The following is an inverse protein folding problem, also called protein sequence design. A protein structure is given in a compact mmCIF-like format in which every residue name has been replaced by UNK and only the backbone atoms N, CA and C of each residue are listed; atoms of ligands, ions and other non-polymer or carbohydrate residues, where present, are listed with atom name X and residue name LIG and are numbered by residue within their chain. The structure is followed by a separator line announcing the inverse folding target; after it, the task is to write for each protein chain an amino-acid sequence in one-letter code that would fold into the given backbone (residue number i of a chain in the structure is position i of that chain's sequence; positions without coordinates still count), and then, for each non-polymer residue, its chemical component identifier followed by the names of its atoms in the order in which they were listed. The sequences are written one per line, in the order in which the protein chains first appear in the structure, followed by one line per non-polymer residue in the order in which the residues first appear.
data_IF_659840129062
#
_entry.id   IF_659840129062
#
_cell.length_a   1.000
_cell.length_b   1.000
_cell.length_c   1.000
_cell.angle_alpha   90.00
_cell.angle_beta   90.00
_cell.angle_gamma   90.00
#
_symmetry.space_group_name_H-M   'P 1'
#
loop_
_entity.id
_entity.type
_entity.pdbx_description
1 polymer ?
#
# COMPACT_ATOMS: atom_id res chain seq x y z
N UNK A 1 2.60 -5.55 -24.64
CA UNK A 1 2.48 -5.10 -23.04
C UNK A 1 2.25 -5.64 -21.85
N UNK A 2 2.80 -5.30 -21.05
CA UNK A 2 2.50 -5.68 -19.42
C UNK A 2 0.91 -5.10 -18.94
N UNK A 3 0.12 -6.23 -18.85
CA UNK A 3 -1.43 -6.13 -17.87
C UNK A 3 -1.26 -6.28 -16.65
N UNK A 4 -2.03 -5.24 -15.48
CA UNK A 4 -2.22 -6.11 -14.17
C UNK A 4 -3.67 -6.18 -13.71
N UNK A 5 -4.35 -6.45 -13.33
CA UNK A 5 -5.78 -6.35 -13.00
C UNK A 5 -5.95 -5.64 -11.26
N UNK A 6 -6.57 -4.80 -11.51
CA UNK A 6 -6.43 -4.51 -10.50
C UNK A 6 -8.03 -4.57 -9.24
N UNK A 7 -7.57 -4.63 -7.98
CA UNK A 7 -8.73 -5.03 -7.00
C UNK A 7 -7.74 -4.90 -5.73
N UNK A 8 -9.27 -4.33 -4.73
CA UNK A 8 -8.62 -3.85 -3.54
C UNK A 8 -8.26 -2.38 -3.65
N UNK A 9 -8.48 -1.64 -2.06
CA UNK A 9 -7.75 -0.61 -2.52
C UNK A 9 -6.74 0.40 -2.47
N UNK A 10 -6.18 1.61 -2.69
CA UNK A 10 -4.74 2.18 -3.22
C UNK A 10 -3.75 1.48 -3.15
N UNK A 11 -3.70 0.72 -1.53
CA UNK A 11 -2.18 0.18 -1.49
C UNK A 11 -2.04 -0.87 -2.13
N UNK A 12 -3.01 -1.51 -2.48
CA UNK A 12 -3.08 -2.81 -3.06
C UNK A 12 -3.45 -2.88 -4.98
N UNK A 13 -3.50 -1.46 -5.06
CA UNK A 13 -3.62 -0.84 -6.81
C UNK A 13 -1.93 -0.80 -6.92
N UNK A 14 -1.13 -0.05 -5.70
CA UNK A 14 0.14 0.89 -6.29
C UNK A 14 0.76 -0.62 -6.35
N UNK A 15 1.34 -1.79 -5.30
CA UNK A 15 1.96 -2.80 -5.53
C UNK A 15 1.18 -3.48 -6.89
N UNK A 16 0.11 -3.71 -7.19
CA UNK A 16 -0.28 -4.15 -8.85
C UNK A 16 0.51 -3.43 -10.06
N UNK A 17 0.50 -2.15 -9.73
CA UNK A 17 1.17 -1.48 -10.73
C UNK A 17 2.29 -1.20 -10.78
N UNK A 18 3.16 -1.28 -9.43
CA UNK A 18 4.85 -1.68 -9.47
C UNK A 18 5.00 -3.19 -9.84
N UNK A 19 4.45 -3.91 -9.91
CA UNK A 19 5.51 -5.30 -10.19
C UNK A 19 4.94 -5.33 -11.76
N UNK A 20 3.78 -4.46 -12.12
CA UNK A 20 3.33 -4.58 -13.43
C UNK A 20 4.54 -3.72 -13.85
N UNK A 21 4.90 -2.50 -13.52
CA UNK A 21 6.05 -1.34 -13.89
C UNK A 21 7.13 -1.95 -14.04
N UNK A 22 7.69 -3.03 -13.04
CA UNK A 22 9.00 -3.66 -13.30
C UNK A 22 9.39 -4.02 -14.29
N UNK A 23 8.28 -5.48 -14.36
CA UNK A 23 8.09 -6.43 -15.54
C UNK A 23 8.30 -5.48 -16.79
N UNK A 24 7.15 -4.34 -16.89
CA UNK A 24 6.98 -3.43 -18.07
C UNK A 24 8.41 -3.46 -18.45
N UNK A 25 9.37 -2.17 -17.48
CA UNK A 25 10.40 -1.93 -17.27
C UNK A 25 11.42 -2.44 -17.82
N UNK A 26 11.50 -3.55 -17.28
CA UNK A 26 12.92 -5.18 -17.95
C UNK A 26 12.62 -5.27 -19.35
N UNK A 27 10.83 -5.54 -19.79
CA UNK A 27 11.25 -5.72 -21.29
C UNK A 27 10.99 -4.51 -22.33
N UNK A 28 10.91 -3.95 -22.03
CA UNK A 28 10.86 -2.43 -22.81
C UNK A 28 9.38 -2.39 -23.09
N UNK A 29 8.69 -2.49 -22.80
CA UNK A 29 6.98 -2.52 -23.34
C UNK A 29 5.95 -1.48 -22.20
N UNK A 30 5.17 -1.18 -22.84
CA UNK A 30 3.99 -0.60 -22.02
C UNK A 30 3.10 -1.08 -21.03
N UNK A 31 2.79 -0.78 -19.90
CA UNK A 31 1.67 -1.11 -18.70
C UNK A 31 0.60 -0.76 -18.90
N UNK A 32 -0.54 -1.52 -19.21
CA UNK A 32 -1.73 -1.66 -19.43
C UNK A 32 -2.67 -2.09 -17.76
N UNK A 33 -3.78 -1.14 -17.92
CA UNK A 33 -4.63 -1.33 -16.45
C UNK A 33 -6.16 -2.36 -16.42
N UNK A 34 -6.09 -3.03 -16.03
CA UNK A 34 -7.43 -4.00 -16.31
C UNK A 34 -8.63 -3.25 -14.81
N UNK A 35 -8.97 -2.16 -14.98
CA UNK A 35 -9.85 -1.95 -13.68
C UNK A 35 -10.88 -2.33 -13.40
N UNK A 36 -11.64 -3.11 -14.47
CA UNK A 36 -12.63 -3.80 -14.18
C UNK A 36 -13.69 -4.40 -13.10
N UNK A 37 -12.86 -5.14 -12.16
CA UNK A 37 -12.84 -5.28 -11.12
C UNK A 37 -12.79 -4.50 -9.94
N UNK A 38 -12.11 -3.64 -9.57
CA UNK A 38 -11.86 -2.32 -8.45
C UNK A 38 -13.00 -1.77 -9.07
N UNK A 39 -13.57 -0.74 -10.16
CA UNK A 39 -14.56 -0.35 -10.46
C UNK A 39 -16.13 -1.10 -10.57
N UNK A 40 -16.07 -2.17 -10.26
CA UNK A 40 -17.43 -3.27 -9.69
C UNK A 40 -17.41 -3.07 -8.51
N UNK A 41 -16.53 -3.16 -7.95
CA UNK A 41 -16.38 -3.05 -6.33
C UNK A 41 -16.41 -1.68 -5.22
N UNK A 42 -16.64 -0.82 -6.70
CA UNK A 42 -16.28 0.83 -6.23
C UNK A 42 -15.10 0.88 -4.85
N UNK A 43 -13.73 0.27 -5.70
CA UNK A 43 -12.89 0.94 -4.87
C UNK A 43 -11.59 1.44 -5.60
N UNK A 44 -12.28 2.58 -6.50
CA UNK A 44 -11.41 3.62 -6.69
C UNK A 44 -10.54 2.91 -8.38
N UNK A 45 -9.45 3.67 -8.35
CA UNK A 45 -8.78 3.44 -9.10
C UNK A 45 -7.22 4.58 -9.37
N UNK A 46 -6.50 4.11 -9.13
CA UNK A 46 -4.94 4.78 -8.39
C UNK A 46 -4.49 5.96 -9.68
N UNK A 47 -5.08 6.01 -10.87
CA UNK A 47 -4.91 6.77 -12.07
C UNK A 47 -5.44 8.21 -11.56
N UNK A 48 -6.77 7.99 -10.91
CA UNK A 48 -7.42 9.06 -10.46
C UNK A 48 -6.10 10.23 -9.47
N UNK A 49 -5.05 9.64 -8.73
CA UNK A 49 -4.33 10.27 -7.27
C UNK A 49 -3.42 10.54 -8.64
N UNK A 50 -2.71 9.76 -9.63
CA UNK A 50 -1.60 9.19 -9.63
C UNK A 50 -0.85 9.76 -11.19
N UNK A 51 -0.52 10.38 -11.60
CA UNK A 51 0.21 10.77 -13.15
C UNK A 51 0.83 9.18 -13.51
N UNK A 52 0.83 8.35 -13.47
CA UNK A 52 1.14 6.55 -14.15
C UNK A 52 1.32 6.69 -15.77
N UNK A 53 2.82 6.15 -16.27
CA UNK A 53 2.92 5.78 -17.18
C UNK A 53 2.06 4.78 -17.35
N UNK A 54 0.80 4.78 -18.44
CA UNK A 54 -0.29 3.73 -18.57
C UNK A 54 -0.85 3.96 -19.88
N UNK A 55 -0.86 2.94 -20.95
CA UNK A 55 -1.40 2.98 -21.97
C UNK A 55 -2.61 2.25 -21.70
N UNK A 56 -3.66 2.32 -22.94
CA UNK A 56 -5.24 1.92 -22.74
C UNK A 56 -4.88 0.05 -23.37
N UNK A 57 -5.43 -0.61 -22.93
CA UNK A 57 -5.50 -2.38 -22.98
C UNK A 57 -5.56 -2.62 -24.50
N UNK A 58 -4.45 -2.72 -25.14
CA UNK A 58 -4.90 -3.50 -26.99
C UNK A 58 -6.10 -4.06 -26.71
N UNK A 59 -5.32 -4.90 -25.94
CA UNK A 59 -6.75 -6.68 -25.82
C UNK A 59 -6.82 -7.07 -23.93
N UNK A 60 -8.36 -6.97 -23.77
CA UNK A 60 -8.44 -8.07 -22.50
C UNK A 60 -8.55 -8.98 -22.05
N UNK A 61 -8.48 -10.00 -21.31
CA UNK A 61 -9.11 -11.25 -21.40
C UNK A 61 -10.64 -10.84 -20.73
N UNK A 62 -11.62 -12.01 -21.49
CA UNK A 62 -12.66 -12.20 -21.74
C UNK A 62 -13.15 -12.23 -20.19
N UNK A 63 -14.19 -11.12 -19.60
CA UNK A 63 -14.71 -10.86 -18.55
C UNK A 63 -14.93 -11.97 -18.16
N UNK A 64 -14.61 -13.18 -17.30
CA UNK A 64 -15.02 -13.96 -16.03
C UNK A 64 -16.19 -14.00 -15.88
N UNK A 65 -17.24 -13.07 -15.69
CA UNK A 65 -18.96 -12.63 -15.41
C UNK A 65 -19.43 -12.81 -16.25
N UNK A 66 -19.19 -11.93 -17.25
CA UNK A 66 -20.05 -11.39 -18.35
C UNK A 66 -19.98 -12.34 -19.75
N UNK A 67 -18.92 -13.28 -19.40
CA UNK A 67 -18.68 -14.56 -20.35
C UNK A 67 -17.64 -15.44 -20.00
N UNK A 68 -18.39 -16.24 -19.12
CA UNK A 68 -17.98 -17.25 -19.09
C UNK A 68 -17.18 -18.49 -19.67
N UNK A 69 -18.04 -18.61 -20.43
CA UNK A 69 -17.61 -19.62 -21.82
C UNK A 69 -16.29 -19.18 -22.58
N UNK A 70 -16.23 -17.77 -23.05
CA UNK A 70 -15.07 -17.18 -23.66
C UNK A 70 -13.82 -17.26 -22.98
N UNK A 71 -14.49 -17.03 -21.39
CA UNK A 71 -13.30 -16.74 -20.58
C UNK A 71 -12.29 -18.13 -20.26
N UNK A 72 -12.87 -19.31 -20.42
CA UNK A 72 -12.81 -20.95 -20.29
C UNK A 72 -11.85 -21.27 -21.01
N UNK A 73 -12.52 -20.59 -22.03
CA UNK A 73 -11.81 -21.12 -23.91
C UNK A 73 -10.67 -20.34 -23.76
N UNK A 74 -10.30 -18.66 -23.10
CA UNK A 74 -9.26 -18.35 -23.31
C UNK A 74 -8.17 -19.09 -22.51
N UNK A 75 -8.80 -19.63 -21.19
CA UNK A 75 -7.78 -20.03 -20.21
C UNK A 75 -7.18 -21.18 -21.19
N UNK A 76 -7.86 -22.48 -21.54
CA UNK A 76 -8.23 -23.37 -22.00
C UNK A 76 -6.59 -23.49 -23.42
N UNK A 77 -6.92 -22.37 -23.90
CA UNK A 77 -6.31 -22.17 -25.11
C UNK A 77 -4.88 -21.69 -25.06
N UNK A 78 -4.74 -20.82 -23.75
CA UNK A 78 -2.93 -20.53 -23.39
C UNK A 78 -2.68 -19.17 -23.88
N UNK A 79 -3.73 -18.19 -24.63
CA UNK A 79 -3.66 -17.18 -25.71
C UNK A 79 -3.25 -15.87 -25.36
N UNK A 80 -2.37 -14.86 -25.98
CA UNK A 80 -2.36 -14.11 -24.88
C UNK A 80 -3.67 -12.98 -24.73
N UNK A 81 -3.30 -11.99 -23.41
CA UNK A 81 -2.43 -12.39 -22.45
C UNK A 81 -2.19 -13.48 -21.47
N UNK A 82 -0.90 -13.98 -21.33
CA UNK A 82 -0.91 -15.23 -20.18
C UNK A 82 -1.46 -14.70 -18.97
N UNK A 83 -2.19 -15.32 -18.39
CA UNK A 83 -2.17 -15.19 -17.17
C UNK A 83 -1.12 -15.91 -15.86
N UNK A 84 -0.86 -14.82 -14.75
CA UNK A 84 0.20 -15.02 -13.77
C UNK A 84 -0.38 -14.37 -12.71
N UNK A 85 -0.95 -15.74 -12.21
CA UNK A 85 -1.83 -15.76 -11.18
C UNK A 85 -0.67 -15.81 -9.67
N UNK A 86 -0.79 -14.96 -8.39
CA UNK A 86 -0.43 -15.15 -7.29
C UNK A 86 -1.54 -16.21 -6.83
N UNK A 87 0.04 -17.35 -6.47
CA UNK A 87 -0.33 -18.71 -5.54
C UNK A 87 -0.02 -18.49 -4.22
N UNK A 88 1.35 -17.79 -3.78
CA UNK A 88 1.31 -17.52 -2.77
C UNK A 88 1.55 -16.01 -1.71
N UNK A 89 1.69 -15.62 -1.00
CA UNK A 89 2.00 -14.56 -0.40
C UNK A 89 3.33 -13.68 -0.89
N UNK A 90 4.05 -14.88 -0.97
CA UNK A 90 5.56 -13.69 -0.83
C UNK A 90 6.08 -13.97 -2.34
N UNK A 91 7.49 -13.38 -2.09
CA UNK A 91 7.88 -13.16 -3.92
C UNK A 91 7.95 -14.59 -4.59
N UNK A 92 7.59 -14.45 -6.41
CA UNK A 92 7.63 -15.87 -6.60
C UNK A 92 9.20 -15.29 -7.65
N UNK A 93 9.77 -16.40 -7.45
CA UNK A 93 11.49 -16.04 -8.44
C UNK A 93 11.29 -16.12 -9.98
N UNK A 94 9.94 -16.45 -10.83
CA UNK A 94 9.36 -16.97 -11.43
C UNK A 94 8.60 -15.87 -12.50
N UNK A 95 8.28 -14.97 -11.75
CA UNK A 95 8.40 -13.30 -11.88
C UNK A 95 9.62 -12.94 -12.93
N UNK A 96 10.79 -13.61 -12.88
CA UNK A 96 12.15 -13.12 -13.67
C UNK A 96 12.07 -13.71 -15.18
N UNK A 97 11.01 -14.58 -15.21
CA UNK A 97 11.12 -15.49 -16.56
C UNK A 97 9.53 -14.94 -17.21
N UNK A 98 9.05 -14.36 -16.53
CA UNK A 98 7.87 -13.53 -17.34
C UNK A 98 8.24 -12.71 -18.25
N UNK A 99 7.32 -12.88 -19.60
CA UNK A 99 7.26 -12.29 -20.52
C UNK A 99 6.65 -11.66 -21.40
N UNK A 100 6.55 -10.66 -22.75
CA UNK A 100 5.59 -9.90 -23.05
C UNK A 100 4.44 -10.46 -23.03
N UNK A 101 3.30 -9.59 -23.31
CA UNK A 101 1.78 -9.70 -23.05
C UNK A 101 1.59 -10.57 -21.22
N UNK A 102 1.83 -10.65 -20.56
CA UNK A 102 1.78 -10.87 -19.44
C UNK A 102 0.29 -10.59 -18.67
N UNK A 103 -0.21 -10.81 -18.36
CA UNK A 103 -1.51 -10.41 -17.36
C UNK A 103 -1.63 -10.93 -16.00
N UNK A 104 -1.14 -9.79 -15.10
CA UNK A 104 -1.24 -10.15 -13.44
C UNK A 104 -2.35 -10.06 -12.54
N UNK A 105 -2.69 -11.29 -11.93
CA UNK A 105 -3.51 -11.26 -11.26
C UNK A 105 -3.02 -12.08 -9.66
N UNK A 106 -2.98 -10.73 -8.90
CA UNK A 106 -2.04 -10.67 -7.26
C UNK A 106 -2.11 -9.70 -6.42
N UNK A 107 -2.04 -9.47 -5.29
CA UNK A 107 -1.54 -8.08 -5.00
C UNK A 107 -0.45 -7.99 -5.23
N UNK A 108 0.76 -9.00 -4.96
CA UNK A 108 1.88 -8.24 -5.52
C UNK A 108 2.88 -7.84 -4.45
N UNK A 109 2.52 -8.37 -3.15
CA UNK A 109 3.13 -7.25 -1.91
C UNK A 109 4.21 -7.39 -1.46
N UNK A 110 5.31 -7.41 -2.28
CA UNK A 110 6.34 -7.40 -1.96
C UNK A 110 7.34 -6.39 -2.64
N UNK A 111 8.38 -5.30 -1.94
CA UNK A 111 9.36 -4.61 -2.11
C UNK A 111 10.01 -5.56 -3.79
N UNK A 112 10.27 -6.55 -3.72
CA UNK A 112 11.47 -7.55 -4.53
C UNK A 112 10.30 -7.87 -5.76
N UNK A 113 9.41 -7.47 -5.94
CA UNK A 113 8.83 -7.47 -7.25
C UNK A 113 9.07 -5.96 -8.02
N UNK A 114 9.63 -5.29 -7.61
CA UNK A 114 9.51 -4.02 -7.82
C UNK A 114 11.30 -2.90 -7.56
N UNK A 115 11.74 -3.93 -6.89
CA UNK A 115 13.37 -3.25 -6.48
C UNK A 115 14.73 -2.67 -7.51
N UNK A 116 14.47 -2.79 -8.99
CA UNK A 116 15.19 -2.83 -9.84
C UNK A 116 14.42 -0.77 -10.37
N UNK A 117 13.10 -0.17 -9.92
CA UNK A 117 12.83 0.61 -10.33
C UNK A 117 12.20 0.91 -8.96
N UNK A 118 12.69 1.06 -7.66
CA UNK A 118 12.50 2.15 -6.49
C UNK A 118 12.30 3.53 -7.26
N UNK A 119 13.37 4.31 -7.65
CA UNK A 119 13.36 5.67 -7.26
C UNK A 119 12.16 5.76 -8.73
N UNK A 120 11.78 5.28 -9.84
CA UNK A 120 10.60 5.94 -10.63
C UNK A 120 9.74 5.31 -9.91
N UNK A 121 9.17 4.41 -9.00
CA UNK A 121 8.08 4.59 -8.27
C UNK A 121 7.68 5.39 -7.15
N UNK A 122 8.85 6.49 -6.71
CA UNK A 122 9.10 7.46 -5.67
C UNK A 122 8.31 8.38 -6.97
N UNK A 123 8.79 8.76 -8.27
CA UNK A 123 8.46 9.80 -8.90
C UNK A 123 7.30 9.54 -8.90
N UNK A 124 6.91 8.37 -9.95
CA UNK A 124 5.27 8.12 -10.48
C UNK A 124 4.55 8.61 -9.48
N UNK A 125 4.28 7.84 -8.08
CA UNK A 125 3.69 8.06 -6.45
C UNK A 125 3.94 9.70 -6.09
N UNK A 126 3.79 10.21 -7.13
CA UNK A 126 3.36 11.88 -6.49
C UNK A 126 1.98 11.93 -6.67
N UNK A 127 1.55 12.04 -5.54
CA UNK A 127 -0.40 12.65 -5.62
C UNK A 127 -0.22 13.40 -6.33
N UNK A 128 -1.23 13.57 -7.05
CA UNK A 128 -1.20 14.68 -8.46
C UNK A 128 -2.53 16.11 -7.47
N UNK A 129 -3.58 15.93 -7.32
CA UNK A 129 -4.50 16.48 -6.54
C UNK A 129 -3.92 17.18 -5.38
N UNK A 130 -4.75 18.54 -5.57
CA UNK A 130 -3.86 19.69 -4.70
C UNK A 130 -4.64 19.32 -3.54
N UNK A 131 -3.08 19.64 -2.37
CA UNK A 131 -4.11 19.77 -1.01
C UNK A 131 -5.15 20.96 -0.66
N UNK A 132 -5.98 20.05 -0.08
CA UNK A 132 -6.74 21.29 0.82
C UNK A 132 -6.17 21.57 1.48
N UNK A 133 -6.50 23.73 2.42
CA UNK A 133 -6.12 24.02 3.35
C UNK A 133 -6.18 23.49 4.48
N UNK A 134 -6.54 22.68 5.07
CA UNK A 134 -6.66 22.14 6.28
C UNK A 134 -5.61 20.76 6.29
N UNK A 135 -5.43 19.89 4.71
CA UNK A 135 -4.06 19.34 4.87
C UNK A 135 -2.71 19.75 4.70
N UNK A 136 -2.58 21.47 4.09
CA UNK A 136 -1.30 21.95 3.92
C UNK A 136 -1.47 22.76 5.37
N UNK A 137 -2.22 23.09 6.00
CA UNK A 137 -2.01 23.42 7.25
C UNK A 137 -1.57 22.41 8.47
N UNK A 138 -1.77 20.78 8.21
CA UNK A 138 -1.32 19.79 8.62
C UNK A 138 -0.04 19.54 8.40
N UNK A 139 0.00 19.59 6.84
CA UNK A 139 1.75 19.11 6.70
C UNK A 139 2.41 20.46 7.16
N UNK A 140 2.24 21.81 7.59
CA UNK A 140 3.11 22.31 8.20
C UNK A 140 3.04 22.24 9.52
N UNK A 141 2.13 21.82 10.05
CA UNK A 141 2.00 21.00 11.52
C UNK A 141 3.04 19.76 11.62
N UNK A 142 3.03 19.18 10.97
CA UNK A 142 4.12 17.85 10.83
C UNK A 142 5.16 18.23 10.61
N UNK A 143 5.46 19.23 9.78
CA UNK A 143 6.90 19.68 9.35
C UNK A 143 7.41 21.08 11.06
N UNK A 144 6.36 21.21 11.52
CA UNK A 144 6.94 21.87 12.73
C UNK A 144 8.10 21.71 13.91
N UNK A 145 8.10 20.11 14.27
CA UNK A 145 8.80 19.14 14.46
C UNK A 145 9.02 17.84 14.28
N UNK A 146 9.36 16.98 15.72
CA UNK A 146 9.95 15.77 15.42
C UNK A 146 8.27 15.49 15.12
N UNK A 147 8.54 14.26 14.54
CA UNK A 147 6.96 13.44 13.85
C UNK A 147 7.03 12.40 13.33
N UNK A 148 5.83 11.43 14.47
CA UNK A 148 5.65 10.10 13.93
C UNK A 148 4.48 9.76 13.86
N UNK A 149 4.17 9.77 12.25
CA UNK A 149 2.71 8.70 11.37
C UNK A 149 3.13 7.49 12.52
N UNK A 150 1.33 7.48 13.03
CA UNK A 150 1.01 6.21 13.90
C UNK A 150 -0.49 5.62 12.99
N UNK A 151 -0.43 4.51 12.28
CA UNK A 151 -1.74 4.03 11.45
C UNK A 151 -2.12 3.30 12.51
N UNK A 152 -3.47 3.28 12.92
CA UNK A 152 -4.43 2.44 13.43
C UNK A 152 -5.72 1.82 12.56
N UNK A 153 -5.38 0.38 12.11
CA UNK A 153 -6.72 -0.34 11.49
C UNK A 153 -7.42 -0.69 12.32
N UNK A 154 -8.57 -0.40 12.75
CA UNK A 154 -9.93 -1.25 13.11
C UNK A 154 -10.78 -1.75 12.09
N UNK A 155 -11.60 -0.70 11.23
CA UNK A 155 -13.05 -0.81 11.08
C UNK A 155 -13.33 -2.43 10.33
N UNK A 156 -12.99 -2.84 9.33
CA UNK A 156 -13.07 -4.30 8.71
C UNK A 156 -12.22 -5.38 9.84
N UNK A 157 -11.28 -4.98 10.47
CA UNK A 157 -10.61 -5.90 11.31
C UNK A 157 -11.24 -6.44 12.41
N UNK A 158 -11.85 -5.48 13.45
CA UNK A 158 -13.15 -5.87 14.58
C UNK A 158 -14.09 -6.89 14.22
N UNK A 159 -14.45 -6.57 13.29
CA UNK A 159 -15.41 -8.23 12.91
C UNK A 159 -14.67 -9.68 12.40
N UNK A 160 -13.29 -9.01 12.04
CA UNK A 160 -12.40 -10.32 11.13
C UNK A 160 -11.59 -10.74 12.61
N UNK A 161 -11.57 -10.13 13.93
CA UNK A 161 -11.10 -10.79 14.66
C UNK A 161 -9.39 -10.30 14.45
N UNK A 162 -9.10 -9.24 13.19
CA UNK A 162 -7.59 -9.17 12.63
C UNK A 162 -7.11 -7.54 13.52
N UNK A 163 -7.67 -7.11 14.03
CA UNK A 163 -7.25 -6.14 15.10
C UNK A 163 -6.25 -7.15 15.87
N UNK A 164 -6.09 -7.77 16.36
CA UNK A 164 -5.54 -8.96 17.66
C UNK A 164 -3.86 -8.88 16.84
N UNK A 165 -3.70 -8.00 15.59
CA UNK A 165 -2.52 -8.00 15.16
C UNK A 165 -1.76 -6.61 15.64
N UNK A 166 -2.38 -5.74 15.67
CA UNK A 166 -1.78 -4.25 16.43
C UNK A 166 -2.69 -4.05 17.59
N UNK A 167 -2.12 -4.33 19.17
CA UNK A 167 -3.04 -4.22 19.91
C UNK A 167 -2.32 -2.65 21.01
N UNK A 168 -2.46 -2.25 21.85
CA UNK A 168 -1.71 -1.47 22.25
C UNK A 168 -0.50 -1.79 23.01
N UNK A 169 0.18 -3.21 23.24
CA UNK A 169 1.49 -4.12 23.42
C UNK A 169 2.25 -3.58 22.26
N UNK A 170 1.53 -3.75 21.18
CA UNK A 170 2.14 -3.57 19.72
C UNK A 170 2.68 -1.93 19.22
N UNK A 171 1.55 -1.26 19.76
CA UNK A 171 1.75 0.83 19.18
C UNK A 171 2.77 0.77 20.64
N UNK A 172 2.52 0.48 21.65
CA UNK A 172 3.76 0.66 22.57
C UNK A 172 5.26 0.61 22.34
N UNK A 173 5.23 -0.64 21.76
CA UNK A 173 6.47 -1.38 21.41
C UNK A 173 7.31 -0.99 20.00
N UNK A 174 6.18 0.14 19.11
CA UNK A 174 6.42 0.39 17.95
C UNK A 174 6.71 1.91 18.03
N UNK A 175 6.21 2.27 19.13
CA UNK A 175 6.90 3.98 19.47
C UNK A 175 8.34 3.80 19.80
N UNK A 176 8.34 3.06 21.30
CA UNK A 176 9.71 2.69 21.76
C UNK A 176 10.77 2.57 20.88
N UNK A 177 10.08 1.63 19.88
CA UNK A 177 11.53 1.36 18.43
C UNK A 177 11.55 2.87 17.92
N UNK A 178 10.73 3.59 16.94
CA UNK A 178 10.71 4.37 16.05
C UNK A 178 11.39 5.75 17.18
N UNK A 179 11.14 5.96 18.22
CA UNK A 179 11.17 7.24 19.35
C UNK A 179 12.55 6.45 19.87
N UNK A 180 13.03 5.77 20.22
CA UNK A 180 14.52 5.46 21.13
C UNK A 180 15.67 6.52 20.51
N UNK A 181 16.35 7.23 21.43
CA UNK A 181 17.47 8.28 21.66
C UNK A 181 17.08 9.30 20.51
N UNK A 182 15.77 9.48 19.91
CA UNK A 182 15.38 11.08 19.75
C UNK A 182 16.01 11.95 20.35
N UNK A 183 16.40 12.91 20.06
CA UNK A 183 16.77 13.86 20.95
C UNK A 183 15.63 14.53 21.40
N UNK A 184 14.65 14.76 21.08
CA UNK A 184 13.14 15.53 21.33
C UNK A 184 12.19 14.58 21.06
N UNK A 185 11.27 14.71 22.05
CA UNK A 185 10.32 13.84 21.92
C UNK A 185 9.39 14.57 20.78
N UNK A 186 8.74 13.21 20.26
CA UNK A 186 7.91 13.70 19.19
C UNK A 186 6.42 14.25 18.74
N UNK A 187 5.84 14.97 18.02
CA UNK A 187 4.15 14.87 18.10
C UNK A 187 4.05 13.53 17.34
N UNK A 188 2.77 13.10 17.79
CA UNK A 188 2.33 11.24 17.47
C UNK A 188 1.32 11.82 16.53
N UNK A 189 1.48 12.09 14.95
CA UNK A 189 -0.08 11.95 14.40
C UNK A 189 -0.89 10.37 14.19
N UNK A 190 -2.06 10.60 14.58
CA UNK A 190 -2.75 8.93 14.54
C UNK A 190 -3.29 9.17 13.40
N UNK A 191 -3.40 8.48 12.40
CA UNK A 191 -4.60 7.78 11.12
C UNK A 191 -5.20 6.86 12.03
N UNK A 192 -6.54 7.08 11.40
CA UNK A 192 -7.21 5.82 11.35
C UNK A 192 -8.31 5.64 10.84
N UNK A 193 -9.09 4.46 10.91
CA UNK A 193 -10.54 4.35 9.91
C UNK A 193 -11.59 4.53 10.80
N UNK A 194 -11.08 4.84 12.33
CA UNK A 194 -11.83 4.78 13.12
C UNK A 194 -11.12 5.65 14.12
N UNK A 195 -11.25 7.38 13.52
CA UNK A 195 -10.41 8.45 14.39
C UNK A 195 -11.17 8.33 15.90
N UNK A 196 -12.20 8.61 16.14
CA UNK A 196 -13.27 8.49 17.21
C UNK A 196 -12.82 7.51 17.97
N UNK A 197 -12.39 6.50 18.05
CA UNK A 197 -12.17 5.50 18.67
C UNK A 197 -10.31 5.94 19.33
N UNK A 198 -10.04 6.53 17.95
CA UNK A 198 -8.05 6.37 18.25
C UNK A 198 -8.17 7.38 19.24
N UNK A 199 -9.11 8.63 19.18
CA UNK A 199 -8.84 9.59 20.53
C UNK A 199 -9.34 8.75 21.88
N UNK A 200 -10.10 8.28 22.16
CA UNK A 200 -10.72 7.93 23.28
C UNK A 200 -9.78 6.52 23.99
N UNK A 201 -9.22 5.83 22.84
CA UNK A 201 -8.86 4.37 23.27
C UNK A 201 -7.23 4.17 23.49
N UNK A 202 -6.70 4.93 22.20
CA UNK A 202 -5.49 4.33 21.96
C UNK A 202 -4.53 5.48 23.03
N UNK A 203 -3.61 4.74 23.82
CA UNK A 203 -2.86 5.27 24.77
C UNK A 203 -1.58 5.64 23.81
N UNK A 204 -0.88 6.81 24.36
CA UNK A 204 0.34 7.76 23.40
C UNK A 204 1.37 8.28 24.25
N UNK A 205 2.67 8.00 24.49
CA UNK A 205 3.32 8.19 25.79
C UNK A 205 3.95 9.71 25.04
N UNK A 206 3.03 10.37 24.14
CA UNK A 206 3.59 11.45 23.58
C UNK A 206 2.66 12.60 23.42
N UNK A 207 2.61 13.75 22.48
CA UNK A 207 1.80 14.48 22.13
C UNK A 207 0.72 14.04 20.97
N UNK A 208 -0.38 13.53 21.41
CA UNK A 208 -1.17 12.66 20.67
C UNK A 208 -2.12 13.63 19.51
N UNK A 209 -1.82 13.72 18.03
CA UNK A 209 -3.02 14.51 17.27
C UNK A 209 -3.33 13.65 16.90
N UNK A 210 -4.90 13.27 16.67
CA UNK A 210 -5.94 12.44 16.08
C UNK A 210 -6.01 13.13 14.41
N UNK A 211 -5.66 12.92 13.23
CA UNK A 211 -6.29 13.52 12.35
C UNK A 211 -7.36 12.81 11.50
N UNK A 212 -8.21 13.85 11.68
CA UNK A 212 -9.44 13.53 11.06
C UNK A 212 -10.24 14.96 10.14
N UNK A 213 -9.44 14.81 8.96
CA UNK A 213 -9.54 15.70 7.62
C UNK A 213 -9.78 15.45 6.50
N UNK A 214 -9.97 13.73 6.40
CA UNK A 214 -10.27 13.02 4.71
C UNK A 214 -10.44 12.07 5.89
N UNK A 215 -11.58 11.55 4.50
CA UNK A 215 -12.47 10.12 4.49
C UNK A 215 -12.31 9.48 3.01
N UNK A 216 -12.67 8.72 3.00
CA UNK A 216 -12.56 7.52 2.17
C UNK A 216 -12.17 7.76 0.45
N UNK A 217 -13.27 9.16 -0.07
CA UNK A 217 -12.22 9.73 -1.50
C UNK A 217 -11.17 10.87 -1.52
N UNK A 218 -10.92 11.09 -0.33
CA UNK A 218 -9.47 11.57 -0.21
C UNK A 218 -8.48 10.90 0.82
N UNK A 219 -8.29 10.04 1.12
CA UNK A 219 -8.08 9.19 1.61
C UNK A 219 -6.13 9.24 1.50
N UNK A 220 -5.70 9.64 0.16
CA UNK A 220 -4.92 9.53 -1.10
C UNK A 220 -3.75 11.18 -0.05
N UNK A 221 -4.73 11.63 0.63
CA UNK A 221 -4.34 13.23 1.62
C UNK A 221 -3.50 12.45 3.04
N UNK A 222 -4.55 11.54 2.95
CA UNK A 222 -3.87 10.84 4.97
C UNK A 222 -2.64 10.23 4.04
N UNK A 223 -2.27 9.12 3.69
CA UNK A 223 -1.44 8.81 2.50
C UNK A 223 0.10 9.58 2.74
N UNK A 224 -0.52 11.27 1.92
CA UNK A 224 0.37 11.94 2.10
C UNK A 224 0.92 12.48 3.00
N UNK A 225 -0.09 12.81 4.08
CA UNK A 225 0.55 13.66 5.27
C UNK A 225 1.58 12.22 6.24
N UNK A 226 0.78 11.44 5.88
CA UNK A 226 2.01 10.15 6.89
C UNK A 226 3.29 9.87 6.36
N UNK A 227 3.20 10.06 4.96
CA UNK A 227 5.14 10.18 4.32
C UNK A 227 5.55 11.53 4.54
N UNK A 228 4.81 12.28 4.71
CA UNK A 228 5.64 14.11 5.44
C UNK A 228 5.92 13.66 7.11
N UNK A 229 5.84 12.56 8.28
CA UNK A 229 6.50 12.85 9.27
C UNK A 229 7.95 12.13 8.99
N UNK A 230 8.37 12.01 9.98
CA UNK A 230 9.81 11.77 10.02
C UNK A 230 10.07 10.19 10.27
N UNK A 231 9.10 9.41 11.15
CA UNK A 231 8.98 7.95 11.27
C UNK A 231 7.86 7.69 11.25
N UNK A 232 7.23 6.38 11.14
CA UNK A 232 6.21 5.78 11.01
C UNK A 232 6.07 4.48 11.59
N UNK A 233 4.80 4.51 12.29
CA UNK A 233 4.31 2.81 13.29
C UNK A 233 3.43 2.88 12.68
N UNK A 234 3.60 1.38 11.44
CA UNK A 234 2.41 0.68 10.59
C UNK A 234 1.52 0.07 11.30
N UNK A 235 0.19 -0.23 10.47
CA UNK A 235 -0.65 -1.04 10.97
C UNK A 235 -0.33 -2.29 9.86
N UNK A 236 -0.98 -3.43 9.89
CA UNK A 236 -0.74 -4.30 8.70
C UNK A 236 -1.78 -3.87 7.80
N UNK A 237 -1.53 -3.04 6.95
CA UNK A 237 -2.27 -2.30 6.26
C UNK A 237 -1.30 -1.91 4.70
N UNK A 238 -1.79 -2.63 3.09
CA UNK A 238 -0.96 -1.78 2.39
C UNK A 238 -0.89 -0.14 2.12
N UNK A 239 -1.79 0.27 2.78
CA UNK A 239 -1.99 1.71 3.16
C UNK A 239 -0.91 2.27 3.52
N UNK A 240 -0.65 2.22 5.28
CA UNK A 240 0.12 2.55 4.84
C UNK A 240 1.81 2.17 5.25
N UNK A 241 1.57 0.49 4.53
CA UNK A 241 3.16 0.57 4.12
C UNK A 241 3.28 1.43 3.24
N UNK A 242 2.76 2.17 2.04
CA UNK A 242 3.05 2.92 1.07
C UNK A 242 3.13 4.02 1.25
N UNK A 243 2.46 4.52 2.59
CA UNK A 243 2.61 5.85 3.28
C UNK A 243 4.33 6.00 3.67
N UNK A 244 4.85 5.09 4.84
CA UNK A 244 5.70 4.43 5.46
C UNK A 244 7.21 4.33 4.01
N UNK A 245 6.77 3.70 3.08
CA UNK A 245 7.72 3.48 2.04
C UNK A 245 7.93 4.55 1.16
N UNK A 246 6.64 5.54 0.99
CA UNK A 246 6.88 7.08 -0.13
C UNK A 246 7.99 7.97 1.30
N UNK A 247 8.02 7.84 2.59
CA UNK A 247 8.53 8.69 3.11
C UNK A 247 9.85 8.80 3.37
N UNK A 248 10.21 10.32 2.36
CA UNK A 248 11.81 10.41 1.91
C UNK A 248 12.47 10.93 3.41
N UNK A 249 12.54 10.95 4.28
CA UNK A 249 13.33 11.67 5.43
C UNK A 249 14.64 10.97 5.63
N UNK A 250 15.38 11.02 5.74
CA UNK A 250 16.80 10.99 6.29
C UNK A 250 16.95 10.20 7.54
N UNK A 251 16.97 9.13 8.03
CA UNK A 251 17.14 8.22 8.56
C UNK A 251 15.78 7.82 9.88
N UNK A 252 14.49 8.26 8.55
CA UNK A 252 13.42 7.67 8.81
C UNK A 252 13.85 6.50 9.76
N UNK A 253 12.57 5.82 10.37
CA UNK A 253 12.44 4.70 11.14
C UNK A 253 11.03 3.92 10.73
N UNK A 254 10.41 3.17 10.19
CA UNK A 254 9.30 2.70 10.60
C UNK A 254 9.50 1.15 10.81
N UNK A 255 8.35 1.15 12.13
CA UNK A 255 7.98 0.05 12.80
C UNK A 255 7.01 -0.49 12.32
N UNK A 256 6.66 -2.36 11.76
CA UNK A 256 6.02 -2.58 11.15
C UNK A 256 5.50 -4.12 12.32
N UNK A 257 4.22 -4.47 12.14
CA UNK A 257 4.18 -6.03 12.51
C UNK A 257 4.64 -7.23 11.97
N UNK A 258 5.45 -7.79 12.86
CA UNK A 258 6.33 -8.78 12.24
C UNK A 258 5.08 -10.12 12.01
N UNK A 259 3.85 -10.09 12.47
CA UNK A 259 2.62 -10.65 12.10
C UNK A 259 2.22 -10.18 11.11
N UNK A 260 2.10 -9.82 9.71
CA UNK A 260 0.89 -9.25 9.14
C UNK A 260 -0.39 -9.82 9.31
N UNK A 261 -0.81 -11.23 9.35
CA UNK A 261 -1.81 -11.58 9.43
C UNK A 261 -2.30 -12.24 10.64
N UNK A 262 -3.63 -12.32 11.19
CA UNK A 262 -3.81 -12.96 12.12
C UNK A 262 -4.55 -14.22 12.12
N UNK A 263 -4.60 -14.94 10.70
CA UNK A 263 -4.28 -16.30 10.55
C UNK A 263 -2.93 -17.07 10.12
N UNK A 264 -2.68 -18.14 11.13
CA UNK A 264 -1.45 -18.04 10.94
C UNK A 264 -1.11 -19.29 9.97
N UNK A 265 -2.25 -19.64 9.07
CA UNK A 265 -2.04 -20.20 7.70
C UNK A 265 -1.97 -19.49 6.44
N UNK A 266 -1.88 -18.18 6.70
CA UNK A 266 -1.55 -17.19 5.96
C UNK A 266 -0.20 -16.37 6.33
N UNK A 267 0.70 -16.32 5.55
CA UNK A 267 2.23 -15.91 5.85
C UNK A 267 2.71 -15.60 4.40
N UNK A 268 3.37 -14.08 4.69
CA UNK A 268 3.37 -13.10 3.25
C UNK A 268 5.07 -13.10 4.02
N UNK A 269 6.29 -13.68 3.86
CA UNK A 269 8.03 -13.44 4.43
C UNK A 269 8.68 -12.53 3.50
N UNK A 270 8.11 -11.70 2.57
CA UNK A 270 8.63 -11.20 1.84
C UNK A 270 8.01 -9.54 1.73
N UNK A 271 6.98 -9.12 2.92
CA UNK A 271 6.25 -8.23 3.00
C UNK A 271 6.70 -6.84 3.28
N UNK A 272 7.92 -7.02 4.16
CA UNK A 272 8.74 -5.98 5.25
C UNK A 272 9.89 -5.80 4.23
N UNK A 273 9.87 -4.65 4.15
CA UNK A 273 11.84 -4.07 3.59
C UNK A 273 12.55 -4.28 4.84
N UNK A 274 13.75 -4.69 4.24
CA UNK A 274 14.47 -5.43 5.23
C UNK A 274 15.31 -3.93 6.12
N UNK A 275 15.04 -2.95 5.42
CA UNK A 275 15.64 -1.71 6.57
C UNK A 275 14.17 -1.20 7.89
N UNK A 276 13.15 -2.09 7.70
CA UNK A 276 12.56 -1.76 8.89
C UNK A 276 12.13 -2.96 9.66
N UNK A 277 11.60 -1.93 11.10
CA UNK A 277 11.83 -2.73 12.53
C UNK A 277 10.46 -3.52 12.73
N UNK A 278 10.39 -4.96 12.30
CA UNK A 278 9.36 -6.15 12.87
C UNK A 278 8.86 -5.77 14.56
N UNK A 279 7.99 -5.67 14.82
CA UNK A 279 7.31 -5.59 16.12
C UNK A 279 6.70 -6.99 16.13
N UNK A 280 6.91 -8.04 17.66
CA UNK A 280 6.47 -9.33 17.47
C UNK A 280 5.73 -9.33 18.85
#
# INVERSE_FOLDING_TARGET
MIYTRLHGFLGNQMFQYAAAAQLAARLGVPVALDPRRAEAKGQGNLIRIFDLPVVPPAHLPPDRRRRPFAYALWRYLGRPPHLHREEGLGYDPDFETWGDESYLHGYWQSEKYFAGIKDHLREVFTVVPQMSTANAAMADRIAGGPSVALHVRRGDYVALGATAVCDQAYYDAALAAVTEGLPKAPTVFVFSDDPDWARDNLSVPFEKVVVDLNGRATAHEDMRLMSLCQHNVIANSTFSWWSAWLNAHPGRRVAAPARWFANDHQHNPDILPEDWIAIG
#
